data_IF_760840198704
#
_entry.id   IF_760840198704
#
_cell.length_a   1.000
_cell.length_b   1.000
_cell.length_c   1.000
_cell.angle_alpha   90.00
_cell.angle_beta   90.00
_cell.angle_gamma   90.00
#
_symmetry.space_group_name_H-M   'P 1'
#
loop_
_entity.id
_entity.type
_entity.pdbx_description
1 polymer ?
#
# COMPACT_ATOMS: atom_id res chain seq x y z
N UNK A 1 -21.55 -14.67 27.61
CA UNK A 1 -21.46 -13.23 26.83
C UNK A 1 -22.26 -13.60 25.37
N UNK A 2 -22.88 -12.52 24.59
CA UNK A 2 -23.76 -12.16 23.54
C UNK A 2 -22.90 -10.94 22.76
N UNK A 3 -21.93 -11.62 21.51
CA UNK A 3 -21.24 -10.44 20.93
C UNK A 3 -22.31 -10.36 19.76
N UNK A 4 -23.26 -10.78 19.31
CA UNK A 4 -23.82 -10.37 18.07
C UNK A 4 -24.11 -8.85 17.40
N UNK A 5 -24.72 -8.23 18.61
CA UNK A 5 -24.82 -7.15 18.50
C UNK A 5 -23.42 -6.09 17.79
N UNK A 6 -22.34 -6.61 18.73
CA UNK A 6 -21.51 -5.92 18.37
C UNK A 6 -21.09 -6.15 17.04
N UNK A 7 -20.47 -7.58 16.50
CA UNK A 7 -20.19 -7.99 15.25
C UNK A 7 -20.73 -7.42 14.52
N UNK A 8 -22.02 -7.12 14.40
CA UNK A 8 -23.28 -6.54 13.46
C UNK A 8 -22.43 -5.08 13.38
N UNK A 9 -22.36 -4.37 14.66
CA UNK A 9 -21.98 -3.07 13.92
C UNK A 9 -20.58 -2.58 13.47
N UNK A 10 -19.57 -3.72 14.11
CA UNK A 10 -18.49 -3.43 13.22
C UNK A 10 -18.63 -3.70 11.69
N UNK A 11 -19.27 -4.79 11.10
CA UNK A 11 -19.89 -4.99 10.04
C UNK A 11 -20.71 -4.13 8.86
N UNK A 12 -21.34 -3.46 9.74
CA UNK A 12 -21.97 -2.34 9.12
C UNK A 12 -20.93 -1.11 9.04
N UNK A 13 -20.02 -1.27 10.30
CA UNK A 13 -19.15 0.45 9.92
C UNK A 13 -18.29 0.02 8.72
N UNK A 14 -17.40 -0.94 8.61
CA UNK A 14 -16.94 -1.53 7.21
C UNK A 14 -17.32 -1.39 6.30
N UNK A 15 -18.89 -2.12 5.99
CA UNK A 15 -19.74 -1.71 4.70
C UNK A 15 -20.00 -0.14 4.91
N UNK A 16 -19.94 0.73 5.30
CA UNK A 16 -20.13 1.88 5.75
C UNK A 16 -18.96 2.62 5.21
N UNK A 17 -17.35 2.14 5.22
CA UNK A 17 -16.41 2.85 5.12
C UNK A 17 -16.23 3.11 4.01
N UNK A 18 -16.54 0.90 2.96
CA UNK A 18 -15.81 0.59 1.76
C UNK A 18 -17.28 1.69 0.86
N UNK A 19 -18.38 2.06 1.29
CA UNK A 19 -19.24 3.03 0.20
C UNK A 19 -18.74 4.21 0.08
N UNK A 20 -17.45 4.87 1.24
CA UNK A 20 -17.43 6.30 1.21
C UNK A 20 -15.71 6.17 0.29
N UNK A 21 -14.97 5.34 0.08
CA UNK A 21 -14.00 5.51 -1.23
C UNK A 21 -14.32 5.93 -2.05
N UNK A 22 -13.18 6.47 -2.96
CA UNK A 22 -12.89 7.49 -3.86
C UNK A 22 -12.60 6.74 -4.86
N UNK A 23 -13.31 6.51 -5.47
CA UNK A 23 -13.13 5.25 -7.13
C UNK A 23 -12.56 6.11 -7.65
N UNK A 24 -12.77 7.74 -8.47
CA UNK A 24 -11.25 8.05 -8.72
C UNK A 24 -10.48 8.12 -8.33
N UNK A 25 -9.99 8.56 -7.19
CA UNK A 25 -8.45 8.13 -6.44
C UNK A 25 -7.81 6.89 -6.73
N UNK A 26 -8.93 5.78 -6.94
CA UNK A 26 -8.43 4.68 -7.00
C UNK A 26 -8.10 4.05 -8.20
N UNK A 27 -8.95 4.40 -9.42
CA UNK A 27 -9.24 4.29 -10.47
C UNK A 27 -7.42 4.89 -11.17
N UNK A 28 -7.03 5.82 -10.57
CA UNK A 28 -5.67 7.04 -10.79
C UNK A 28 -4.62 6.25 -9.98
N UNK A 29 -4.71 5.84 -9.03
CA UNK A 29 -3.50 4.85 -8.56
C UNK A 29 -3.40 3.08 -9.45
N UNK A 30 -4.56 2.80 -9.52
CA UNK A 30 -4.13 1.74 -10.65
C UNK A 30 -3.37 2.03 -12.02
N UNK A 31 -3.74 3.31 -12.55
CA UNK A 31 -3.07 3.63 -13.73
C UNK A 31 -1.88 4.06 -13.51
N UNK A 32 -1.62 4.71 -12.45
CA UNK A 32 -0.15 4.93 -11.36
C UNK A 32 0.65 3.95 -12.23
N UNK A 33 -0.13 2.37 -11.22
CA UNK A 33 0.65 1.34 -10.93
C UNK A 33 0.99 0.85 -12.17
N UNK A 34 0.03 0.62 -13.34
CA UNK A 34 0.23 0.29 -14.57
C UNK A 34 1.31 0.95 -15.47
N UNK A 35 1.01 2.23 -15.66
CA UNK A 35 1.97 2.67 -16.28
C UNK A 35 3.92 2.61 -15.51
N UNK A 36 3.82 2.17 -14.22
CA UNK A 36 4.87 1.80 -13.13
C UNK A 36 5.39 0.54 -14.06
N UNK A 37 4.41 -0.46 -14.09
CA UNK A 37 4.79 -1.52 -14.46
C UNK A 37 4.86 -2.13 -16.05
N UNK A 38 4.46 -1.06 -16.84
CA UNK A 38 4.65 -0.94 -18.36
C UNK A 38 6.01 -0.60 -18.70
N UNK A 39 6.43 0.80 -18.12
CA UNK A 39 7.63 1.23 -18.06
C UNK A 39 8.74 0.58 -17.23
N UNK A 40 8.81 -1.01 -16.76
CA UNK A 40 9.43 -1.73 -16.27
C UNK A 40 10.07 -1.31 -14.95
N UNK A 41 9.71 -0.66 -14.19
CA UNK A 41 9.96 0.13 -12.59
C UNK A 41 9.77 -0.94 -11.61
N UNK A 42 10.20 -0.55 -10.77
CA UNK A 42 10.51 -0.73 -9.40
C UNK A 42 9.38 -0.41 -8.34
N UNK A 43 8.38 -0.90 -7.44
CA UNK A 43 6.96 -0.03 -6.86
C UNK A 43 7.62 -1.02 -5.62
N UNK A 44 8.37 0.76 -4.70
CA UNK A 44 8.87 0.28 -3.18
C UNK A 44 7.20 0.28 -2.69
N UNK A 45 7.17 -0.87 -1.78
CA UNK A 45 5.71 -0.80 -0.64
C UNK A 45 6.74 -1.29 0.67
N UNK A 46 6.21 -0.30 1.74
CA UNK A 46 6.41 -0.25 2.88
C UNK A 46 5.29 0.06 4.26
N UNK A 47 5.21 -0.46 5.48
CA UNK A 47 4.72 0.17 6.72
C UNK A 47 4.71 -0.89 7.46
N UNK A 48 4.44 -0.43 8.71
CA UNK A 48 4.23 -0.82 10.51
C UNK A 48 3.47 -1.70 10.81
N UNK A 49 3.61 -2.93 11.33
CA UNK A 49 2.79 -3.57 12.42
C UNK A 49 1.68 -4.10 11.03
N UNK A 50 0.52 -3.84 10.90
CA UNK A 50 -0.13 -4.65 10.11
C UNK A 50 -0.22 -3.71 8.47
N UNK A 51 0.08 -3.45 8.71
CA UNK A 51 0.55 -2.16 7.49
C UNK A 51 1.81 -3.27 7.05
N UNK A 52 3.01 -3.42 7.36
CA UNK A 52 3.69 -4.32 6.71
C UNK A 52 3.12 -5.26 6.36
N UNK A 53 2.73 -6.24 7.08
CA UNK A 53 1.65 -7.39 6.61
C UNK A 53 0.82 -7.33 5.43
N UNK A 54 0.31 -6.29 4.92
CA UNK A 54 -0.98 -5.50 4.18
C UNK A 54 0.79 -5.16 2.65
N UNK A 55 1.97 -4.90 2.77
CA UNK A 55 2.50 -4.49 2.01
C UNK A 55 3.47 -5.45 1.39
N UNK A 56 3.78 -6.64 2.54
CA UNK A 56 4.09 -8.03 1.96
C UNK A 56 3.21 -9.13 1.11
N UNK A 57 2.08 -8.76 1.54
CA UNK A 57 0.70 -9.35 1.08
C UNK A 57 1.07 -8.61 -0.61
N UNK A 58 0.44 -7.26 -0.75
CA UNK A 58 0.79 -6.89 -2.26
C UNK A 58 1.76 -7.32 -3.24
N UNK A 59 3.03 -7.09 -2.20
CA UNK A 59 4.14 -7.82 -3.14
C UNK A 59 3.85 -9.37 -3.80
N UNK A 60 3.76 -10.47 -2.84
CA UNK A 60 2.97 -11.30 -3.10
C UNK A 60 2.15 -11.65 -4.24
N UNK A 61 1.24 -10.97 -4.39
CA UNK A 61 -0.01 -11.05 -4.79
C UNK A 61 0.46 -10.31 -6.38
N UNK A 62 1.05 -9.36 -6.52
CA UNK A 62 1.53 -9.08 -7.83
C UNK A 62 2.72 -9.55 -8.78
N UNK A 63 4.08 -9.98 -7.57
CA UNK A 63 5.03 -10.92 -8.43
C UNK A 63 4.93 -12.09 -8.47
N UNK A 64 3.97 -12.68 -7.32
CA UNK A 64 3.77 -13.95 -8.19
C UNK A 64 2.22 -14.33 -8.47
N UNK A 65 1.00 -13.52 -7.99
CA UNK A 65 -0.40 -13.56 -8.39
C UNK A 65 -0.78 -13.30 -9.88
N UNK A 66 -0.52 -12.13 -10.00
CA UNK A 66 -0.32 -11.52 -11.54
C UNK A 66 0.26 -11.97 -12.43
N UNK A 67 1.43 -11.50 -11.80
CA UNK A 67 2.95 -12.42 -12.59
C UNK A 67 3.02 -13.93 -13.47
N UNK A 68 2.15 -14.72 -12.55
CA UNK A 68 2.31 -16.26 -12.96
C UNK A 68 1.51 -15.97 -14.35
N UNK A 69 0.66 -15.34 -14.95
CA UNK A 69 -0.38 -14.78 -15.86
C UNK A 69 -0.15 -14.48 -17.45
N UNK A 70 0.71 -13.05 -16.97
CA UNK A 70 1.41 -12.05 -17.76
C UNK A 70 2.98 -12.63 -18.19
N UNK A 71 3.73 -12.09 -19.34
CA UNK A 71 4.95 -12.29 -19.89
C UNK A 71 6.14 -11.48 -18.91
N UNK A 72 5.65 -9.91 -19.09
CA UNK A 72 6.32 -8.89 -18.14
C UNK A 72 6.02 -9.46 -16.80
N UNK A 73 6.96 -9.27 -16.03
CA UNK A 73 6.30 -9.36 -14.35
C UNK A 73 6.11 -8.01 -13.53
N UNK A 74 5.23 -8.00 -12.94
CA UNK A 74 5.65 -6.88 -11.56
C UNK A 74 6.90 -7.23 -10.42
N UNK A 75 7.60 -5.69 -10.79
CA UNK A 75 8.79 -5.53 -9.38
C UNK A 75 8.19 -4.65 -8.19
N UNK A 76 7.47 -5.31 -7.03
CA UNK A 76 6.74 -5.11 -6.50
C UNK A 76 7.96 -5.63 -5.10
N UNK A 77 8.39 -4.60 -4.25
CA UNK A 77 9.37 -4.55 -3.41
C UNK A 77 9.54 -3.87 -1.79
N UNK A 78 8.88 -5.32 -1.25
CA UNK A 78 8.57 -4.78 0.18
C UNK A 78 9.31 -4.56 1.01
N UNK A 79 9.73 -3.27 1.72
CA UNK A 79 11.13 -3.51 2.70
C UNK A 79 10.89 -3.25 4.14
N UNK A 80 9.58 -4.42 3.96
CA UNK A 80 9.61 -5.05 5.30
C UNK A 80 10.04 -6.95 5.33
N UNK A 81 10.57 -6.61 3.97
CA UNK A 81 11.07 -8.80 3.92
C UNK A 81 11.86 -9.08 4.49
N UNK A 82 13.27 -8.19 4.81
CA UNK A 82 14.12 -8.24 5.13
C UNK A 82 14.36 -8.03 6.74
N UNK A 83 13.67 -9.04 7.43
CA UNK A 83 13.93 -8.43 9.23
C UNK A 83 14.91 -8.12 9.73
N UNK A 84 16.23 -9.02 8.89
CA UNK A 84 17.97 -8.79 9.48
C UNK A 84 17.94 -7.27 9.09
N UNK A 85 17.85 -6.86 7.86
CA UNK A 85 18.31 -5.65 7.57
C UNK A 85 17.60 -4.49 8.40
N UNK A 86 16.05 -4.55 8.50
CA UNK A 86 15.45 -3.51 9.58
C UNK A 86 15.86 -3.64 10.54
N UNK A 87 16.09 -4.59 11.15
CA UNK A 87 16.49 -4.31 12.80
C UNK A 87 18.33 -4.30 12.83
N UNK A 88 18.94 -4.22 11.72
CA UNK A 88 20.28 -3.63 11.79
C UNK A 88 20.23 -1.94 11.68
N UNK A 89 19.20 -1.53 10.68
CA UNK A 89 19.20 -0.07 10.83
C UNK A 89 18.55 0.19 11.82
N UNK A 90 17.49 -0.31 12.49
CA UNK A 90 16.76 0.33 13.90
C UNK A 90 17.68 0.61 14.61
N UNK A 91 18.69 -0.63 15.08
CA UNK A 91 19.69 -0.70 15.95
C UNK A 91 20.62 0.01 15.80
N UNK A 92 21.11 0.31 14.87
CA UNK A 92 22.50 1.23 14.58
C UNK A 92 22.51 2.65 14.00
N UNK A 93 21.64 3.02 13.52
CA UNK A 93 20.62 3.98 13.52
C UNK A 93 19.42 5.12 13.53
N UNK A 94 18.73 4.17 13.59
CA UNK A 94 17.31 4.62 14.32
C UNK A 94 16.23 3.90 13.47
N UNK A 95 15.05 4.01 14.53
CA UNK A 95 14.00 3.38 13.74
C UNK A 95 13.33 4.16 12.84
N UNK A 96 13.47 5.24 12.73
CA UNK A 96 13.09 6.25 11.79
C UNK A 96 13.48 6.17 10.54
N UNK A 97 14.55 5.79 10.34
CA UNK A 97 15.50 5.34 9.40
C UNK A 97 15.29 3.92 8.81
N UNK A 98 14.83 3.07 8.79
CA UNK A 98 14.16 1.77 8.61
C UNK A 98 13.74 1.57 7.03
N UNK A 99 12.99 2.38 6.33
CA UNK A 99 12.89 3.10 5.06
C UNK A 99 13.20 3.19 4.65
N UNK A 100 13.92 4.53 5.06
CA UNK A 100 14.52 5.66 4.38
C UNK A 100 15.90 5.08 3.97
N UNK A 101 16.72 4.34 4.46
CA UNK A 101 18.01 4.05 4.44
C UNK A 101 17.87 2.94 3.35
N UNK A 102 16.98 2.30 2.99
CA UNK A 102 16.64 1.10 2.31
C UNK A 102 16.44 2.18 0.77
N UNK A 103 15.64 2.81 0.64
CA UNK A 103 15.63 3.50 -0.54
C UNK A 103 17.17 4.38 -1.06
N UNK A 104 17.54 4.93 0.11
CA UNK A 104 18.99 5.67 -0.53
C UNK A 104 19.67 4.44 -1.21
N UNK A 105 20.23 5.13 -2.69
CA UNK A 105 20.90 4.78 -3.78
C UNK A 105 20.64 3.81 -4.44
N UNK A 106 19.32 3.32 -4.06
CA UNK A 106 18.51 2.17 -4.62
C UNK A 106 17.08 2.82 -5.67
N UNK A 107 16.47 3.98 -5.24
CA UNK A 107 15.18 4.41 -6.00
C UNK A 107 15.91 5.28 -6.85
N UNK A 108 15.07 5.08 -8.22
CA UNK A 108 15.53 5.25 -9.48
C UNK A 108 14.33 6.37 -10.15
N UNK A 109 15.09 7.50 -10.42
CA UNK A 109 13.56 8.05 -11.22
C UNK A 109 12.45 7.38 -12.16
N UNK A 110 11.07 7.92 -11.70
CA UNK A 110 9.78 6.58 -12.63
C UNK A 110 9.70 5.62 -11.47
N UNK A 111 10.53 5.07 -10.73
CA UNK A 111 9.86 4.14 -9.77
C UNK A 111 8.76 4.96 -8.78
N UNK A 112 7.80 3.89 -8.02
CA UNK A 112 6.84 4.36 -7.59
C UNK A 112 6.62 3.61 -6.02
N UNK A 113 6.39 4.68 -5.10
CA UNK A 113 6.32 4.42 -3.90
C UNK A 113 4.99 4.52 -3.19
N UNK A 114 4.61 3.24 -2.88
CA UNK A 114 3.34 2.92 -2.14
C UNK A 114 3.79 2.90 -0.29
N UNK A 115 3.03 3.80 0.07
CA UNK A 115 3.29 3.80 1.85
C UNK A 115 2.25 3.68 2.38
N UNK A 116 2.10 2.94 3.44
CA UNK A 116 0.99 2.42 4.21
C UNK A 116 1.20 2.85 5.62
N UNK A 117 0.41 3.72 6.03
CA UNK A 117 0.11 4.47 7.71
C UNK A 117 -1.15 4.72 7.82
N UNK A 118 -1.64 3.88 8.79
CA UNK A 118 -3.17 4.18 9.33
C UNK A 118 -3.35 5.85 10.00
N UNK A 119 -2.35 6.01 10.41
CA UNK A 119 -2.59 6.98 11.18
C UNK A 119 -2.05 8.06 10.32
N UNK A 120 -1.25 7.74 9.51
CA UNK A 120 -0.98 8.92 8.31
C UNK A 120 0.29 9.39 8.98
N UNK A 121 1.21 9.22 10.29
CA UNK A 121 1.77 10.00 11.16
C UNK A 121 3.16 9.52 11.10
N UNK A 122 3.35 8.40 11.05
CA UNK A 122 4.37 7.15 11.35
C UNK A 122 5.73 7.63 10.83
N UNK A 123 6.52 8.32 11.64
CA UNK A 123 7.80 9.18 11.22
C UNK A 123 8.69 8.43 10.45
N UNK A 124 9.23 7.02 10.66
CA UNK A 124 10.01 6.22 9.07
C UNK A 124 9.06 6.22 8.13
N UNK A 125 7.93 6.00 7.85
CA UNK A 125 7.24 6.53 6.54
C UNK A 125 7.02 7.62 5.95
N UNK A 126 7.26 8.87 7.15
CA UNK A 126 6.77 10.36 6.46
C UNK A 126 8.45 10.31 5.87
N UNK A 127 9.66 9.62 6.70
CA UNK A 127 10.80 9.88 6.35
C UNK A 127 11.40 9.56 4.79
N UNK A 128 10.56 8.19 4.43
CA UNK A 128 11.07 7.53 3.45
C UNK A 128 10.01 8.49 2.05
N UNK A 129 9.20 8.40 2.49
CA UNK A 129 7.84 9.46 1.64
C UNK A 129 8.53 11.17 0.84
N UNK A 130 8.91 11.59 1.80
CA UNK A 130 10.01 12.85 1.89
C UNK A 130 11.26 12.16 0.82
N UNK A 131 12.52 11.52 1.18
CA UNK A 131 12.97 11.02 0.54
C UNK A 131 12.73 10.79 -1.13
N UNK A 132 11.75 10.00 -0.87
CA UNK A 132 11.44 9.46 -2.70
C UNK A 132 10.90 11.09 -2.99
N UNK A 133 10.35 11.78 -2.95
CA UNK A 133 9.62 12.83 -3.38
C UNK A 133 11.19 13.84 -3.88
N UNK A 134 12.33 13.84 -2.55
CA UNK A 134 13.48 14.64 -3.25
C UNK A 134 13.99 14.32 -4.57
N UNK A 135 14.01 12.97 -4.74
CA UNK A 135 14.48 11.89 -5.86
C UNK A 135 13.51 12.17 -7.01
N UNK A 136 12.36 12.85 -6.86
CA UNK A 136 11.32 12.70 -8.08
C UNK A 136 10.19 11.58 -8.12
N UNK A 137 10.31 11.37 -7.47
CA UNK A 137 9.19 9.68 -7.21
C UNK A 137 7.84 10.12 -6.94
N UNK A 138 7.01 9.30 -7.26
CA UNK A 138 5.05 9.76 -6.97
C UNK A 138 5.09 8.55 -6.18
N UNK A 139 4.17 8.94 -4.85
CA UNK A 139 3.66 8.46 -3.89
C UNK A 139 2.28 8.43 -4.18
N UNK A 140 2.00 7.23 -3.49
CA UNK A 140 0.57 6.20 -3.87
C UNK A 140 0.91 6.51 -1.76
N UNK A 141 -0.08 6.60 -0.99
CA UNK A 141 -0.63 6.66 0.26
C UNK A 141 -1.87 6.09 0.41
N UNK A 142 -2.01 4.80 1.32
CA UNK A 142 -2.80 4.51 2.18
C UNK A 142 -2.95 5.12 3.33
N UNK A 143 -4.12 5.46 3.91
CA UNK A 143 -4.34 6.23 5.05
C UNK A 143 -5.36 6.19 5.90
N UNK A 144 -5.62 6.23 7.03
CA UNK A 144 -6.91 6.35 7.72
C UNK A 144 -7.15 7.20 8.47
N UNK A 145 -8.58 7.26 9.61
CA UNK A 145 -8.32 8.69 9.96
C UNK A 145 -8.50 9.83 9.58
N UNK A 146 -7.33 11.26 10.11
CA UNK A 146 -7.48 11.93 8.74
C UNK A 146 -6.75 12.24 7.79
N UNK A 147 -5.91 10.95 7.71
CA UNK A 147 -4.96 10.44 6.77
C UNK A 147 -3.30 10.97 7.20
N UNK A 148 -3.38 12.11 8.18
CA UNK A 148 -2.08 12.68 8.68
C UNK A 148 -1.28 13.55 7.80
N UNK A 149 -0.12 13.42 8.06
CA UNK A 149 0.92 13.66 7.06
C UNK A 149 1.15 13.33 5.60
N UNK A 150 0.85 11.88 5.90
CA UNK A 150 1.12 11.22 4.78
C UNK A 150 -0.32 11.31 3.25
N UNK A 151 -1.53 11.58 3.95
CA UNK A 151 -2.08 12.06 2.69
C UNK A 151 -1.50 13.29 2.23
N UNK A 152 -1.41 14.09 2.71
CA UNK A 152 -0.72 15.61 2.16
C UNK A 152 0.38 15.47 1.07
N UNK A 153 1.33 14.36 1.61
CA UNK A 153 2.79 14.11 1.09
C UNK A 153 2.49 13.36 -0.44
N UNK A 154 1.05 12.37 -0.43
CA UNK A 154 0.94 11.65 -1.67
C UNK A 154 0.60 12.16 -3.07
N UNK A 155 1.15 11.71 -3.64
CA UNK A 155 0.33 12.60 -5.59
C UNK A 155 -1.21 11.68 -5.28
N UNK A 156 -0.65 10.51 -4.87
CA UNK A 156 -2.82 9.96 -5.16
C UNK A 156 -2.84 9.52 -3.76
N UNK A 157 -3.66 9.37 -3.12
CA UNK A 157 -4.48 9.04 -1.56
C UNK A 157 -5.68 8.27 -1.69
N UNK A 158 -5.08 6.87 -1.29
CA UNK A 158 -5.96 5.58 -1.07
C UNK A 158 -6.63 5.89 0.61
N UNK A 159 -7.42 6.42 0.81
CA UNK A 159 -8.08 6.81 2.35
C UNK A 159 -9.14 6.39 2.59
N UNK A 160 -9.25 5.52 3.90
CA UNK A 160 -10.27 4.62 4.60
C UNK A 160 -10.55 6.32 5.40
N UNK A 161 -11.63 6.62 5.12
CA UNK A 161 -12.41 7.55 6.03
C UNK A 161 -12.88 7.33 7.36
N UNK A 162 -12.32 6.09 8.14
CA UNK A 162 -13.08 5.99 9.83
C UNK A 162 -11.73 5.84 10.50
N UNK A 163 -12.03 6.16 11.57
CA UNK A 163 -11.34 6.65 12.85
C UNK A 163 -11.09 5.41 13.66
N UNK A 164 -11.01 4.39 13.12
CA UNK A 164 -10.62 3.04 13.58
C UNK A 164 -9.20 2.33 12.60
N UNK A 165 -8.32 1.44 13.59
CA UNK A 165 -7.26 1.06 12.82
C UNK A 165 -7.75 -0.15 12.15
N UNK A 166 -8.25 -1.42 13.16
CA UNK A 166 -8.92 -2.12 12.53
C UNK A 166 -9.00 -2.08 10.91
N UNK A 167 -10.59 -1.38 10.98
CA UNK A 167 -11.32 -1.11 9.52
C UNK A 167 -10.24 -0.24 8.83
N UNK A 168 -9.38 0.41 8.89
CA UNK A 168 -8.56 0.84 8.36
C UNK A 168 -7.67 0.10 7.23
N UNK A 169 -7.64 -1.26 8.21
CA UNK A 169 -6.29 -2.16 7.81
C UNK A 169 -7.06 -3.35 6.69
N UNK A 170 -8.46 -3.27 7.41
CA UNK A 170 -8.82 -4.33 6.54
C UNK A 170 -9.39 -3.51 5.24
N UNK A 171 -9.98 -2.33 5.11
CA UNK A 171 -10.13 -1.84 3.78
C UNK A 171 -8.26 -1.62 3.18
N UNK A 172 -7.23 -1.47 3.83
CA UNK A 172 -6.35 -1.70 2.98
C UNK A 172 -5.98 -2.97 2.04
N UNK A 173 -6.65 -4.02 3.13
CA UNK A 173 -6.38 -4.72 2.25
C UNK A 173 -7.13 -5.28 1.38
N UNK A 174 -8.88 -5.01 1.37
CA UNK A 174 -9.68 -5.21 0.63
C UNK A 174 -9.28 -4.50 -1.04
N UNK A 175 -8.76 -3.30 -0.83
CA UNK A 175 -8.07 -1.98 -1.92
C UNK A 175 -6.90 -3.06 -2.64
N UNK A 176 -5.71 -3.53 -1.92
CA UNK A 176 -5.48 -4.76 -2.51
C UNK A 176 -5.82 -5.80 -3.56
N UNK A 177 -6.87 -6.77 -2.56
CA UNK A 177 -7.56 -8.03 -3.83
C UNK A 177 -8.66 -6.99 -4.84
N UNK A 178 -8.95 -6.16 -4.41
CA UNK A 178 -9.74 -5.49 -5.44
C UNK A 178 -8.98 -4.83 -7.01
N UNK A 179 -7.39 -4.36 -6.42
CA UNK A 179 -6.70 -3.69 -7.69
C UNK A 179 -6.09 -4.91 -8.38
N UNK A 180 -6.17 -6.03 -7.11
CA UNK A 180 -5.66 -7.32 -8.09
C UNK A 180 -6.73 -8.07 -8.46
N UNK A 181 -7.87 -8.12 -8.51
CA UNK A 181 -9.03 -8.83 -9.02
C UNK A 181 -9.05 -8.13 -10.68
N UNK A 182 -8.92 -6.69 -10.41
CA UNK A 182 -9.26 -6.28 -11.47
C UNK A 182 -8.27 -6.23 -12.80
N UNK A 183 -6.83 -6.34 -12.17
CA UNK A 183 -5.82 -6.26 -12.98
C UNK A 183 -5.37 -8.30 -13.54
N UNK A 184 -6.37 -8.91 -12.55
CA UNK A 184 -6.57 -10.52 -13.68
C UNK A 184 -7.76 -10.50 -14.63
N UNK A 185 -8.40 -9.32 -14.30
CA UNK A 185 -9.30 -9.30 -15.65
C UNK A 185 -9.24 -8.47 -16.75
N UNK A 186 -8.17 -7.53 -16.61
CA UNK A 186 -7.74 -6.56 -17.38
C UNK A 186 -6.88 -6.98 -18.26
N UNK A 187 -5.27 -7.88 -17.57
CA UNK A 187 -4.12 -8.45 -17.87
C UNK A 187 -4.30 -9.51 -18.52
N UNK A 188 -5.13 -10.51 -17.28
CA UNK A 188 -5.03 -12.06 -17.80
C UNK A 188 -6.16 -12.53 -18.23
N UNK A 189 -7.46 -11.93 -18.45
CA UNK A 189 -8.71 -12.05 -19.19
C UNK A 189 -9.09 -13.14 -18.25
N UNK A 190 -9.27 -13.54 -16.97
CA UNK A 190 -9.80 -13.50 -15.82
C UNK A 190 -10.56 -13.24 -14.82
N UNK A 191 -11.77 -13.36 -15.20
CA UNK A 191 -12.65 -12.74 -14.26
C UNK A 191 -13.24 -13.07 -12.87
N UNK A 192 -12.44 -12.59 -12.12
CA UNK A 192 -12.74 -13.41 -10.29
C UNK A 192 -13.65 -12.27 -9.69
N UNK A 193 -14.16 -11.61 -10.34
CA UNK A 193 -15.81 -10.65 -9.88
C UNK A 193 -16.78 -10.95 -10.65
N UNK A 194 -17.22 -12.09 -11.24
CA UNK A 194 -18.01 -12.49 -11.71
C UNK A 194 -18.77 -13.56 -11.05
N UNK A 195 -19.92 -13.64 -10.49
CA UNK A 195 -20.98 -14.71 -9.98
C UNK A 195 -21.25 -16.03 -10.64
#
# INVERSE_FOLDING_TARGET
MDYRADIKTYIDHEINTLRKLDIDAINDAMNLIFETYEAEKTIYIFGNGGSAATASHYQNDFNKGISEYVEKKFNFLCLNDNMATLMAIANDIGYEEVFRFQLRGRIKPGDLVIAISGSGNSKNVINAVEYAKEQGNKIIGLTGYNGGKLKLLSDLSLHAPINSMQITEDVHMILDHLIMAIFYKTLCGIDHIKE
#
